data_IF_939938252225
#
_entry.id   IF_939938252225
#
_cell.length_a   1.000
_cell.length_b   1.000
_cell.length_c   1.000
_cell.angle_alpha   90.00
_cell.angle_beta   90.00
_cell.angle_gamma   90.00
#
_symmetry.space_group_name_H-M   'P 1'
#
loop_
_entity.id
_entity.type
_entity.pdbx_description
1 polymer ?
#
# COMPACT_ATOMS: atom_id res chain seq x y z
N UNK A 1 16.87 -6.23 -4.12
CA UNK A 1 15.56 -6.61 -3.72
C UNK A 1 15.10 -5.76 -3.22
N UNK A 2 14.09 -5.30 -3.76
CA UNK A 2 12.90 -4.08 -2.99
C UNK A 2 11.64 -4.98 -2.21
N UNK A 3 11.35 -4.32 -0.80
CA UNK A 3 10.49 -5.19 -0.33
C UNK A 3 9.13 -4.31 -0.92
N UNK A 4 7.76 -5.47 -1.77
CA UNK A 4 6.74 -4.81 -2.13
C UNK A 4 5.73 -4.42 -0.85
N UNK A 5 5.24 -3.11 -1.00
CA UNK A 5 4.47 -2.71 0.05
C UNK A 5 3.03 -2.42 -0.79
N UNK A 6 1.45 -2.66 0.05
CA UNK A 6 0.55 -2.26 -0.20
C UNK A 6 -0.06 -1.42 0.66
N UNK A 7 -0.87 -0.50 0.43
CA UNK A 7 -1.21 0.61 1.26
C UNK A 7 -2.99 0.48 1.22
N UNK A 8 -3.82 0.25 2.68
CA UNK A 8 -4.66 0.59 2.50
C UNK A 8 -5.22 1.47 3.60
N UNK A 9 -6.06 2.66 3.37
CA UNK A 9 -6.22 3.91 3.94
C UNK A 9 -7.45 4.70 3.61
N UNK A 10 -8.42 4.72 4.47
CA UNK A 10 -9.47 5.99 3.88
C UNK A 10 -9.43 7.16 4.19
N UNK A 11 -8.47 7.67 4.49
CA UNK A 11 -8.02 9.49 4.34
C UNK A 11 -7.11 9.75 3.54
N UNK A 12 -7.92 10.00 1.91
CA UNK A 12 -6.87 10.30 0.97
C UNK A 12 -5.53 10.84 1.29
N UNK A 13 -5.64 12.08 2.86
CA UNK A 13 -4.46 12.54 2.84
C UNK A 13 -3.02 12.03 3.09
N UNK A 14 -3.80 11.04 3.88
CA UNK A 14 -2.84 10.01 4.56
C UNK A 14 -2.52 9.05 3.91
N UNK A 15 -3.12 8.59 2.93
CA UNK A 15 -2.87 7.66 1.97
C UNK A 15 -1.87 7.85 0.77
N UNK A 16 -1.92 9.49 0.64
CA UNK A 16 -1.10 9.87 -0.59
C UNK A 16 0.39 10.40 0.14
N UNK A 17 0.33 10.57 1.68
CA UNK A 17 1.24 11.44 2.08
C UNK A 17 2.55 9.93 2.43
N UNK A 18 1.56 8.38 2.75
CA UNK A 18 2.50 7.62 2.81
C UNK A 18 3.39 6.83 1.61
N UNK A 19 2.21 6.85 0.35
CA UNK A 19 2.99 6.68 -0.39
C UNK A 19 4.21 7.47 -0.98
N UNK A 20 4.10 9.14 -0.87
CA UNK A 20 5.00 9.50 -1.10
C UNK A 20 6.35 9.37 -0.17
N UNK A 21 5.98 9.39 1.21
CA UNK A 21 7.39 8.75 2.14
C UNK A 21 7.77 7.56 1.82
N UNK A 22 6.89 6.16 1.93
CA UNK A 22 7.80 5.39 1.30
C UNK A 22 8.61 5.43 -0.39
N UNK A 23 8.32 6.49 -0.84
CA UNK A 23 8.85 6.51 -2.52
C UNK A 23 10.28 7.22 -2.42
N UNK A 24 10.09 7.47 -1.20
CA UNK A 24 11.57 8.18 -0.44
C UNK A 24 12.70 7.12 -0.93
N UNK A 25 12.44 6.16 -0.52
CA UNK A 25 13.12 5.12 -0.21
C UNK A 25 13.67 4.17 -1.69
N UNK A 26 14.65 3.77 -1.97
CA UNK A 26 14.57 2.32 -3.25
C UNK A 26 14.05 1.49 -2.81
N UNK A 27 14.71 1.31 -1.50
CA UNK A 27 14.55 -0.61 -1.17
C UNK A 27 13.28 -1.30 -0.90
N UNK A 28 12.15 0.29 -1.04
CA UNK A 28 10.62 -0.28 -0.91
C UNK A 28 9.67 0.18 -2.35
N UNK A 29 8.83 -0.86 -2.55
CA UNK A 29 7.70 -0.17 -3.80
C UNK A 29 6.93 -0.59 -3.40
N UNK A 30 5.63 0.43 -3.66
CA UNK A 30 4.31 0.21 -3.47
C UNK A 30 4.04 -0.19 -4.95
N UNK A 31 3.43 -1.25 -4.76
CA UNK A 31 2.70 -1.93 -5.60
C UNK A 31 0.92 -2.03 -5.40
N UNK A 32 0.38 -1.34 -4.48
CA UNK A 32 -0.97 -1.32 -4.36
C UNK A 32 -1.31 -0.21 -3.22
N UNK A 33 -2.61 0.49 -3.33
CA UNK A 33 -2.79 1.41 -2.79
C UNK A 33 -4.55 1.52 -3.06
N UNK A 34 -5.29 1.32 -1.69
CA UNK A 34 -6.86 0.83 -1.50
C UNK A 34 -7.27 2.04 -0.93
N UNK A 35 -8.77 2.36 -0.74
CA UNK A 35 -9.40 3.02 0.12
C UNK A 35 -10.21 2.10 0.84
N UNK A 36 -10.45 1.09 0.68
CA UNK A 36 -11.38 0.17 1.69
C UNK A 36 -10.94 -1.50 1.78
N UNK A 37 -11.02 -1.51 2.86
CA UNK A 37 -10.87 -3.29 2.63
C UNK A 37 -10.77 -4.78 1.76
N UNK A 38 -12.24 -4.01 1.35
CA UNK A 38 -13.03 -4.51 0.16
C UNK A 38 -12.48 -4.55 -1.15
N UNK A 39 -12.17 -3.70 -1.62
CA UNK A 39 -11.14 -3.04 -2.62
C UNK A 39 -9.57 -3.82 -2.59
N UNK A 40 -9.14 -4.23 -1.19
CA UNK A 40 -8.45 -4.41 -0.66
C UNK A 40 -8.21 -6.45 -1.32
N UNK A 41 -9.08 -6.77 -0.22
CA UNK A 41 -9.23 -8.08 -0.62
C UNK A 41 -9.24 -8.77 -2.08
N UNK A 42 -9.90 -7.58 -2.99
CA UNK A 42 -10.18 -8.81 -4.23
C UNK A 42 -8.95 -8.23 -4.78
N UNK A 43 -7.89 -7.06 -4.38
CA UNK A 43 -6.91 -7.43 -5.63
C UNK A 43 -5.17 -7.64 -4.99
N UNK A 44 -5.06 -7.71 -3.19
CA UNK A 44 -4.34 -8.13 -2.93
C UNK A 44 -3.89 -9.57 -3.09
N UNK A 45 -4.79 -10.61 -3.56
CA UNK A 45 -4.48 -12.00 -3.77
C UNK A 45 -4.12 -12.11 -4.76
N UNK A 46 -3.86 -11.40 -6.09
CA UNK A 46 -3.48 -11.03 -7.10
C UNK A 46 -2.22 -10.84 -7.31
N UNK A 47 -1.86 -9.21 -6.54
CA UNK A 47 -0.59 -8.57 -6.34
C UNK A 47 0.42 -9.75 -5.43
N UNK A 48 -0.04 -9.77 -3.90
CA UNK A 48 0.55 -10.54 -3.05
C UNK A 48 1.81 -9.67 -2.76
N UNK A 49 2.02 -8.52 -2.03
CA UNK A 49 2.82 -7.67 -1.36
C UNK A 49 3.60 -8.20 -0.44
N UNK A 50 4.87 -7.96 -0.14
CA UNK A 50 5.21 -8.73 1.03
C UNK A 50 4.80 -7.77 2.50
N UNK A 51 4.61 -7.01 2.58
CA UNK A 51 3.94 -5.83 3.42
C UNK A 51 2.55 -5.59 3.28
N UNK A 52 1.17 -5.04 3.85
CA UNK A 52 0.53 -4.64 3.49
C UNK A 52 0.46 -3.60 4.92
N UNK A 53 0.03 -2.12 5.11
CA UNK A 53 0.12 -1.24 6.06
C UNK A 53 -2.03 -1.24 5.72
N UNK A 54 -2.23 -1.31 6.85
CA UNK A 54 -3.27 -0.98 6.59
C UNK A 54 -4.28 -0.14 8.00
N UNK A 55 -5.15 0.88 7.64
CA UNK A 55 -5.35 1.55 9.20
C UNK A 55 -6.97 0.08 9.68
N UNK A 56 -6.80 0.80 11.42
CA UNK A 56 -7.58 -0.21 12.23
C UNK A 56 -8.57 0.33 12.18
#
# INVERSE_FOLDING_TARGET
>A
MSISVAIVEDLDAVRNGLKDFISLSTDFLVVGVFKTGEEALAELPKISPDIVIMYI
#
